data_IF_446233128372
#
_entry.id   IF_446233128372
#
_cell.length_a   1.000
_cell.length_b   1.000
_cell.length_c   1.000
_cell.angle_alpha   90.00
_cell.angle_beta   90.00
_cell.angle_gamma   90.00
#
_symmetry.space_group_name_H-M   'P 1'
#
loop_
_entity.id
_entity.type
_entity.pdbx_description
1 polymer ?
#
# COMPACT_ATOMS: atom_id res chain seq x y z
N UNK A 1 -18.20 15.82 57.62
CA UNK A 1 -19.43 16.02 56.58
C UNK A 1 -18.38 16.25 55.22
N UNK A 2 -17.68 14.79 54.86
CA UNK A 2 -16.76 15.41 53.98
C UNK A 2 -17.23 13.72 52.90
N UNK A 3 -17.16 12.53 53.30
CA UNK A 3 -17.29 11.28 53.03
C UNK A 3 -18.57 10.67 52.49
N UNK A 4 -19.51 11.62 52.15
CA UNK A 4 -21.01 11.38 51.54
C UNK A 4 -20.70 11.83 50.02
N UNK A 5 -20.17 12.27 49.65
CA UNK A 5 -19.93 12.91 48.04
C UNK A 5 -19.36 12.07 46.86
N UNK A 6 -18.67 10.69 47.48
CA UNK A 6 -18.00 9.68 46.54
C UNK A 6 -18.58 8.27 47.31
N UNK A 7 -19.52 7.94 46.81
CA UNK A 7 -19.76 6.30 47.17
C UNK A 7 -18.55 5.72 46.51
N UNK A 8 -17.91 4.86 46.99
CA UNK A 8 -17.19 3.65 46.48
C UNK A 8 -17.66 3.24 45.17
N UNK A 9 -16.86 3.24 44.04
CA UNK A 9 -17.56 3.25 42.77
C UNK A 9 -17.23 1.50 42.96
N UNK A 10 -18.52 0.56 42.86
CA UNK A 10 -18.14 -0.88 42.76
C UNK A 10 -17.72 -1.03 41.81
N UNK A 11 -16.69 -1.83 41.16
CA UNK A 11 -15.93 -1.97 39.93
C UNK A 11 -17.06 -2.46 39.09
N UNK A 12 -17.75 -1.69 38.10
CA UNK A 12 -18.27 -1.68 37.23
C UNK A 12 -17.85 -2.88 36.56
N UNK A 13 -18.33 -4.37 36.19
CA UNK A 13 -18.16 -5.33 35.57
C UNK A 13 -18.35 -4.92 34.01
N UNK A 14 -17.04 -4.29 33.53
CA UNK A 14 -17.07 -3.82 32.13
C UNK A 14 -16.90 -4.55 31.76
N UNK A 15 -19.05 -4.58 30.81
CA UNK A 15 -19.28 -5.12 29.57
C UNK A 15 -17.91 -5.37 28.97
N UNK A 16 -17.48 -6.20 28.61
CA UNK A 16 -16.63 -6.29 27.47
C UNK A 16 -17.08 -5.96 26.31
N UNK A 17 -16.90 -4.35 25.72
CA UNK A 17 -17.71 -4.68 24.51
C UNK A 17 -17.06 -5.03 23.52
N UNK A 18 -17.96 -5.74 22.48
CA UNK A 18 -17.22 -6.11 21.72
C UNK A 18 -16.17 -5.66 20.70
N UNK A 19 -15.20 -5.83 20.71
CA UNK A 19 -14.44 -5.26 19.97
C UNK A 19 -14.19 -5.19 18.21
N UNK A 20 -14.30 -4.32 17.39
CA UNK A 20 -13.86 -4.77 16.17
C UNK A 20 -12.78 -5.88 15.92
N UNK A 21 -12.36 -7.18 15.35
CA UNK A 21 -11.09 -7.77 14.98
C UNK A 21 -10.57 -6.78 13.69
N UNK A 22 -9.99 -6.14 14.08
CA UNK A 22 -9.02 -5.18 13.39
C UNK A 22 -8.14 -5.66 11.96
N UNK A 23 -7.92 -7.28 12.30
CA UNK A 23 -7.22 -8.27 11.15
C UNK A 23 -8.22 -8.48 10.40
N UNK A 24 -9.48 -9.15 10.80
CA UNK A 24 -10.49 -9.46 9.49
C UNK A 24 -11.11 -8.26 8.91
N UNK A 25 -11.08 -6.72 9.50
CA UNK A 25 -11.58 -5.74 8.79
C UNK A 25 -10.49 -5.34 7.78
N UNK A 26 -9.10 -5.13 8.24
CA UNK A 26 -8.36 -4.95 7.04
C UNK A 26 -8.22 -6.32 6.12
N UNK A 27 -8.45 -7.39 6.56
CA UNK A 27 -8.47 -7.95 5.25
C UNK A 27 -9.58 -8.11 4.31
N UNK A 28 -11.18 -7.80 4.83
CA UNK A 28 -12.39 -7.30 4.26
C UNK A 28 -12.14 -6.00 3.33
N UNK A 29 -11.13 -4.91 4.33
CA UNK A 29 -11.30 -3.73 2.90
C UNK A 29 -10.13 -3.95 2.22
N UNK A 30 -9.36 -4.93 1.57
CA UNK A 30 -8.57 -5.02 0.94
C UNK A 30 -9.56 -5.78 -0.74
N UNK A 31 -10.77 -6.22 -0.49
CA UNK A 31 -11.74 -6.39 -1.44
C UNK A 31 -12.36 -5.25 -2.33
N UNK A 32 -12.71 -5.91 -3.63
CA UNK A 32 -13.03 -4.65 -4.32
C UNK A 32 -14.28 -4.58 -3.95
N UNK A 33 -14.97 -2.66 -4.27
CA UNK A 33 -15.78 -2.07 -3.21
C UNK A 33 -16.07 -2.26 -2.01
N UNK A 34 -15.30 -2.44 -1.40
CA UNK A 34 -15.05 -2.82 0.33
C UNK A 34 -14.50 -1.68 0.80
N UNK A 35 -15.53 -0.59 2.04
CA UNK A 35 -15.47 0.80 2.41
C UNK A 35 -15.28 0.73 4.19
N UNK A 36 -14.53 1.20 4.91
CA UNK A 36 -14.92 0.99 6.10
C UNK A 36 -16.63 1.69 6.71
N UNK A 37 -17.34 2.11 5.77
CA UNK A 37 -18.43 2.59 6.05
C UNK A 37 -19.66 1.46 6.37
N UNK A 38 -19.08 0.62 4.96
CA UNK A 38 -19.84 -0.72 4.87
C UNK A 38 -19.79 -1.44 6.18
N UNK A 39 -18.22 -1.64 6.51
CA UNK A 39 -18.06 -2.57 7.66
C UNK A 39 -18.33 -2.08 9.18
N UNK A 40 -18.48 -0.69 8.89
CA UNK A 40 -18.77 -0.36 10.30
C UNK A 40 -20.37 -0.52 10.52
N UNK A 41 -21.35 -0.53 9.09
CA UNK A 41 -22.80 -0.74 8.88
C UNK A 41 -22.71 -2.26 9.64
N UNK A 42 -21.76 -3.05 9.01
CA UNK A 42 -22.45 -4.32 9.22
C UNK A 42 -21.81 -4.52 11.14
N UNK A 43 -20.68 -4.08 11.23
CA UNK A 43 -20.16 -4.10 13.00
C UNK A 43 -21.47 -3.56 13.76
N UNK A 44 -21.99 -2.37 13.57
CA UNK A 44 -23.19 -1.65 14.45
C UNK A 44 -24.15 -2.65 14.19
N UNK A 45 -25.05 -2.88 13.07
CA UNK A 45 -26.16 -4.32 12.67
C UNK A 45 -25.94 -5.47 13.99
N UNK A 46 -24.59 -5.94 14.21
CA UNK A 46 -24.45 -6.79 15.54
C UNK A 46 -24.09 -6.29 16.70
N UNK A 47 -23.52 -5.19 16.64
CA UNK A 47 -23.61 -4.37 17.95
C UNK A 47 -24.04 -3.02 18.04
N UNK A 48 -25.30 -2.50 18.02
CA UNK A 48 -26.05 -1.48 18.86
C UNK A 48 -25.32 -0.49 19.59
N UNK A 49 -24.36 -0.97 20.68
CA UNK A 49 -23.80 -0.36 21.96
C UNK A 49 -22.81 -0.42 21.11
N UNK A 50 -22.04 -0.61 20.10
CA UNK A 50 -20.56 -0.69 19.85
C UNK A 50 -20.10 0.35 19.64
N UNK A 51 -19.00 0.91 18.91
CA UNK A 51 -18.23 1.91 17.96
C UNK A 51 -19.11 2.88 17.45
N UNK A 52 -19.08 3.98 17.47
CA UNK A 52 -19.66 4.93 16.71
C UNK A 52 -18.79 5.03 15.48
N UNK A 53 -19.41 5.42 14.06
CA UNK A 53 -18.23 5.50 12.90
C UNK A 53 -17.35 6.22 13.05
N UNK A 54 -16.66 7.55 13.89
CA UNK A 54 -15.57 8.36 14.24
C UNK A 54 -14.62 7.52 14.65
N UNK A 55 -15.19 7.09 15.85
CA UNK A 55 -14.43 5.93 16.82
C UNK A 55 -13.93 4.36 16.11
N UNK A 56 -14.88 3.71 15.30
CA UNK A 56 -14.36 2.60 14.09
C UNK A 56 -13.24 3.55 13.42
N UNK A 57 -13.33 4.96 12.37
CA UNK A 57 -12.63 4.79 11.85
C UNK A 57 -11.20 5.02 12.63
N UNK A 58 -11.22 6.02 13.88
CA UNK A 58 -10.27 6.54 14.16
C UNK A 58 -9.05 5.04 15.10
N UNK A 59 -9.97 4.15 15.14
CA UNK A 59 -8.89 2.86 16.31
C UNK A 59 -8.79 1.58 15.18
N UNK A 60 -9.58 1.83 14.10
CA UNK A 60 -8.86 1.16 13.06
C UNK A 60 -7.32 2.11 12.56
N UNK A 61 -7.37 2.84 12.11
CA UNK A 61 -6.05 3.60 11.58
C UNK A 61 -5.19 3.62 12.38
N UNK A 62 -5.58 3.38 14.07
CA UNK A 62 -4.76 3.55 15.12
C UNK A 62 -3.76 2.15 14.59
N UNK A 63 -4.81 0.81 14.11
CA UNK A 63 -4.02 -0.29 14.90
C UNK A 63 -3.51 -0.55 13.22
N UNK A 64 -4.04 -0.14 12.10
CA UNK A 64 -3.43 0.07 11.03
C UNK A 64 -2.09 0.01 10.86
N UNK A 65 -1.77 1.49 11.71
CA UNK A 65 -0.54 2.57 11.50
C UNK A 65 0.59 1.36 12.38
N UNK A 66 0.24 0.39 13.28
CA UNK A 66 0.59 -0.75 13.96
C UNK A 66 0.90 -2.28 13.05
N UNK A 67 0.03 -2.51 12.07
CA UNK A 67 -0.19 -3.90 11.23
C UNK A 67 0.58 -3.57 10.58
N UNK A 68 0.96 -2.80 9.88
CA UNK A 68 2.07 -2.87 8.74
C UNK A 68 3.22 -1.67 8.81
N UNK A 69 4.06 -1.66 9.77
CA UNK A 69 4.98 -0.33 9.69
C UNK A 69 5.52 -0.41 8.57
N UNK A 70 6.04 0.98 7.85
CA UNK A 70 6.67 1.14 6.54
C UNK A 70 7.74 0.82 7.16
N UNK A 71 8.23 -0.10 6.08
CA UNK A 71 9.95 -0.50 6.16
C UNK A 71 10.41 1.25 5.71
N UNK A 72 11.38 1.61 6.73
CA UNK A 72 12.03 3.14 6.12
C UNK A 72 13.26 2.60 5.90
N UNK A 73 13.60 2.38 4.42
CA UNK A 73 14.89 2.12 3.51
C UNK A 73 15.79 3.13 3.64
N UNK A 74 16.32 3.13 4.05
CA UNK A 74 17.86 4.39 3.60
C UNK A 74 18.51 3.56 2.60
N UNK A 75 18.51 4.56 1.55
CA UNK A 75 19.44 4.17 0.38
C UNK A 75 20.20 5.22 -0.07
N UNK A 76 21.81 4.66 0.42
CA UNK A 76 23.34 5.62 0.16
C UNK A 76 23.05 5.90 -1.49
N UNK A 77 23.18 6.98 -1.53
CA UNK A 77 23.73 7.33 -3.57
C UNK A 77 24.50 6.63 -3.77
N UNK A 78 23.97 5.63 -5.39
CA UNK A 78 25.06 4.92 -5.49
C UNK A 78 24.87 3.15 -5.06
N UNK A 79 24.21 2.82 -4.01
CA UNK A 79 24.44 1.79 -3.52
C UNK A 79 23.63 0.74 -4.22
N UNK A 80 22.09 1.37 -4.58
CA UNK A 80 21.02 0.40 -5.32
C UNK A 80 20.15 0.95 -6.33
N UNK A 81 20.35 0.18 -7.61
CA UNK A 81 19.48 0.31 -8.80
C UNK A 81 18.27 -0.69 -8.05
N UNK A 82 16.95 -0.11 -8.85
CA UNK A 82 15.71 -0.62 -8.67
C UNK A 82 15.34 -1.29 -9.82
N UNK A 83 14.96 -2.13 -10.21
CA UNK A 83 14.84 -2.55 -11.94
C UNK A 83 13.34 -3.64 -11.74
N UNK A 84 12.68 -3.30 -12.79
CA UNK A 84 11.16 -4.30 -13.14
C UNK A 84 10.96 -3.64 -14.43
N UNK A 85 10.15 -4.70 -14.98
CA UNK A 85 8.96 -3.97 -16.13
C UNK A 85 7.76 -3.98 -15.47
N UNK A 86 7.25 -2.70 -15.85
CA UNK A 86 5.65 -2.05 -15.64
C UNK A 86 4.97 -2.83 -15.85
N UNK A 87 4.18 -3.79 -15.28
CA UNK A 87 2.91 -4.83 -14.99
C UNK A 87 1.70 -4.23 -16.72
N UNK A 88 1.49 -3.15 -16.41
CA UNK A 88 0.83 -2.38 -17.76
C UNK A 88 1.52 -2.14 -18.90
N UNK A 89 1.12 -2.71 -20.12
CA UNK A 89 1.34 -2.29 -21.13
C UNK A 89 1.62 -0.92 -22.15
N UNK A 90 2.43 -0.64 -22.63
CA UNK A 90 1.80 0.82 -23.38
C UNK A 90 1.80 0.50 -24.66
N UNK A 91 1.01 1.26 -25.55
CA UNK A 91 0.46 0.81 -27.05
C UNK A 91 2.00 1.35 -27.61
N UNK A 92 2.50 0.91 -29.09
CA UNK A 92 3.48 1.30 -30.00
C UNK A 92 2.57 1.07 -31.50
N UNK A 93 2.79 2.41 -32.03
CA UNK A 93 1.42 2.54 -33.17
C UNK A 93 2.45 2.00 -34.16
N UNK A 94 2.46 1.68 -35.31
CA UNK A 94 3.00 1.86 -36.31
C UNK A 94 2.49 3.24 -37.10
N UNK A 95 3.02 4.14 -37.86
CA UNK A 95 2.17 5.19 -38.43
C UNK A 95 1.78 5.14 -39.44
N UNK A 96 2.78 3.57 -40.53
CA UNK A 96 1.92 3.43 -42.04
C UNK A 96 0.39 2.65 -41.89
N UNK A 97 0.75 1.61 -40.91
CA UNK A 97 -0.62 1.01 -40.86
C UNK A 97 -1.41 1.34 -39.47
N UNK A 98 -1.26 1.86 -38.98
CA UNK A 98 -1.96 2.93 -37.61
C UNK A 98 -2.32 1.37 -36.85
N UNK A 99 -1.89 0.08 -36.89
CA UNK A 99 -1.64 -1.07 -36.03
C UNK A 99 -1.05 -0.70 -34.56
N UNK A 100 -1.88 -0.99 -33.58
CA UNK A 100 -1.13 -0.71 -31.82
C UNK A 100 -0.45 -2.38 -31.66
N UNK A 101 0.37 -2.13 -31.38
CA UNK A 101 1.37 -3.07 -30.36
C UNK A 101 1.25 -2.85 -28.54
N UNK A 102 1.03 -4.12 -27.78
CA UNK A 102 1.34 -3.64 -26.72
C UNK A 102 2.89 -3.60 -26.51
N UNK A 103 3.62 -2.71 -25.91
CA UNK A 103 4.94 -2.93 -25.34
C UNK A 103 5.30 -2.69 -23.76
N UNK A 104 5.49 -4.02 -23.48
CA UNK A 104 6.40 -3.69 -21.70
C UNK A 104 6.79 -2.60 -21.84
N UNK A 105 6.94 -1.94 -20.49
CA UNK A 105 8.18 -0.83 -20.16
C UNK A 105 8.90 -1.49 -19.19
N UNK A 106 10.08 -1.27 -19.30
CA UNK A 106 11.24 -1.79 -18.86
C UNK A 106 11.64 0.01 -17.92
N UNK A 107 11.68 -0.45 -16.31
CA UNK A 107 12.09 1.03 -15.49
C UNK A 107 12.87 0.48 -14.67
N UNK A 108 14.05 1.77 -14.34
CA UNK A 108 15.16 1.60 -13.56
C UNK A 108 15.37 2.95 -12.79
N UNK A 109 15.48 2.72 -11.32
CA UNK A 109 15.27 3.74 -10.05
C UNK A 109 16.42 3.58 -9.20
N UNK A 110 16.96 5.00 -8.91
CA UNK A 110 18.25 5.10 -8.04
C UNK A 110 17.33 5.25 -7.05
N UNK A 111 17.83 4.33 -6.01
CA UNK A 111 16.87 4.26 -4.53
C UNK A 111 17.04 5.73 -3.83
N UNK A 112 18.56 6.49 -3.87
CA UNK A 112 18.52 7.90 -2.72
C UNK A 112 17.58 8.58 -3.57
N UNK A 113 18.00 9.19 -4.94
CA UNK A 113 17.31 10.18 -6.07
C UNK A 113 16.32 9.95 -6.74
N UNK A 114 15.98 8.96 -6.64
CA UNK A 114 14.59 8.68 -7.85
C UNK A 114 15.15 8.59 -8.89
N UNK A 115 15.89 9.26 -9.59
CA UNK A 115 16.20 8.97 -10.64
C UNK A 115 15.95 8.11 -11.70
N UNK A 116 15.46 8.08 -12.79
CA UNK A 116 14.59 7.08 -13.22
C UNK A 116 15.01 6.87 -14.86
N UNK A 117 15.33 5.93 -15.14
CA UNK A 117 15.24 5.18 -16.40
C UNK A 117 13.87 4.25 -16.74
N UNK A 118 13.46 4.78 -18.25
CA UNK A 118 12.61 3.78 -18.82
C UNK A 118 12.80 3.86 -20.33
N UNK A 119 12.48 2.65 -20.54
CA UNK A 119 12.20 1.85 -22.39
C UNK A 119 11.11 1.03 -22.30
N UNK A 120 10.51 1.13 -24.15
CA UNK A 120 9.64 0.35 -24.14
C UNK A 120 10.53 -1.41 -25.05
N UNK A 121 9.77 -2.17 -24.65
CA UNK A 121 10.87 -3.28 -25.44
C UNK A 121 9.35 -3.82 -26.41
N UNK A 122 9.89 -4.56 -26.90
CA UNK A 122 9.00 -5.72 -27.86
C UNK A 122 8.45 -7.17 -26.87
N UNK A 123 9.37 -7.40 -26.11
CA UNK A 123 8.95 -8.57 -25.38
C UNK A 123 9.73 -8.29 -23.76
N UNK A 124 9.71 -9.38 -23.33
CA UNK A 124 10.54 -9.46 -21.14
C UNK A 124 11.15 -10.94 -21.53
N UNK A 125 11.94 -11.10 -22.46
CA UNK A 125 12.55 -11.67 -22.98
C UNK A 125 14.05 -11.52 -22.21
N UNK A 126 15.12 -12.55 -22.05
CA UNK A 126 16.51 -12.43 -20.89
C UNK A 126 17.16 -11.37 -22.14
N UNK A 127 17.34 -11.35 -23.33
CA UNK A 127 17.57 -10.69 -24.56
C UNK A 127 17.91 -9.18 -24.06
N UNK A 128 16.49 -8.93 -24.08
CA UNK A 128 15.65 -7.57 -23.89
C UNK A 128 16.37 -6.94 -22.41
N UNK A 129 16.24 -7.92 -21.32
CA UNK A 129 16.45 -7.61 -19.88
C UNK A 129 17.76 -7.15 -19.47
N UNK A 130 18.90 -8.03 -20.25
CA UNK A 130 19.99 -7.53 -20.64
C UNK A 130 20.49 -6.39 -21.06
N UNK A 131 20.20 -6.16 -22.27
CA UNK A 131 20.36 -5.12 -23.11
C UNK A 131 19.60 -3.71 -22.32
N UNK A 132 18.62 -3.68 -21.47
CA UNK A 132 18.25 -2.95 -20.72
C UNK A 132 18.83 -2.18 -19.41
N UNK A 133 19.98 -3.29 -18.93
CA UNK A 133 20.26 -3.28 -18.00
C UNK A 133 21.99 -2.42 -18.54
N UNK A 134 22.36 -2.44 -19.82
CA UNK A 134 23.44 -2.08 -20.63
C UNK A 134 23.21 -0.76 -20.85
N UNK A 135 22.17 -0.13 -21.16
CA UNK A 135 21.69 0.51 -22.12
C UNK A 135 21.44 1.85 -20.84
N UNK A 136 20.79 1.27 -19.56
CA UNK A 136 20.46 2.09 -18.06
C UNK A 136 22.03 2.30 -17.55
N UNK A 137 23.15 1.57 -17.04
CA UNK A 137 24.29 1.57 -16.63
C UNK A 137 24.94 3.02 -17.35
N UNK A 138 24.99 3.08 -19.01
CA UNK A 138 25.29 3.45 -19.89
C UNK A 138 24.35 5.18 -19.29
N UNK A 139 23.10 5.20 -19.59
CA UNK A 139 22.91 6.30 -19.22
C UNK A 139 23.22 7.23 -17.64
N UNK A 140 22.92 6.28 -17.05
CA UNK A 140 23.13 6.70 -15.62
C UNK A 140 24.72 6.85 -15.50
N UNK A 141 25.48 6.90 -16.00
CA UNK A 141 27.06 6.75 -16.04
C UNK A 141 28.04 6.16 -15.50
N UNK A 142 27.40 4.75 -14.63
CA UNK A 142 27.98 4.22 -14.10
C UNK A 142 27.23 4.11 -12.41
N UNK A 143 27.11 3.18 -11.50
CA UNK A 143 26.79 4.02 -10.44
C UNK A 143 27.85 2.93 -9.32
N UNK A 144 27.83 2.80 -8.49
CA UNK A 144 28.95 2.70 -7.28
C UNK A 144 28.59 1.10 -5.87
#
# INVERSE_FOLDING_TARGET
MFQQLFPERSPARVPSKPFPDWSQVHAELHQPNVTLKLLWTEYQASHPEGLQYSQFCERYRRWAATANPPMRLVHKAGEKLFVDYAGETVPVVDPQTGEATPAPVFVAVLGASGYTYAEAHLSQTPEHWIGAHVRTFSFLGGFL
#
